data_IF_402724955670
#
_entry.id   IF_402724955670
#
_cell.length_a   1.000
_cell.length_b   1.000
_cell.length_c   1.000
_cell.angle_alpha   90.00
_cell.angle_beta   90.00
_cell.angle_gamma   90.00
#
_symmetry.space_group_name_H-M   'P 1'
#
loop_
_entity.id
_entity.type
_entity.pdbx_description
1 polymer ?
#
# COMPACT_ATOMS: atom_id res chain seq x y z
N UNK A 1 -18.17 3.05 -7.27
CA UNK A 1 -18.37 2.25 -6.35
C UNK A 1 -17.59 2.16 -5.02
N UNK A 2 -17.64 3.84 -4.40
CA UNK A 2 -16.37 4.06 -3.31
C UNK A 2 -17.86 4.62 -2.80
N UNK A 3 -18.41 4.45 -2.43
CA UNK A 3 -19.17 4.44 -1.28
C UNK A 3 -19.72 3.76 -0.31
N UNK A 4 -20.05 2.25 -0.46
CA UNK A 4 -19.58 1.52 0.64
C UNK A 4 -18.31 1.48 0.79
N UNK A 5 -17.24 1.51 0.29
CA UNK A 5 -15.97 0.63 0.49
C UNK A 5 -15.38 2.03 1.60
N UNK A 6 -16.01 3.08 1.64
CA UNK A 6 -16.03 4.30 2.73
C UNK A 6 -16.09 4.07 4.22
N UNK A 7 -17.92 3.62 4.08
CA UNK A 7 -18.28 3.02 5.39
C UNK A 7 -17.94 1.92 5.90
N UNK A 8 -17.23 1.22 5.12
CA UNK A 8 -16.47 -0.30 5.60
C UNK A 8 -15.43 0.07 6.39
N UNK A 9 -14.44 0.93 5.58
CA UNK A 9 -13.50 1.64 6.38
C UNK A 9 -13.59 1.80 7.48
N UNK A 10 -14.39 2.77 7.52
CA UNK A 10 -14.59 3.85 8.81
C UNK A 10 -15.52 2.62 10.00
N UNK A 11 -16.21 1.43 9.17
CA UNK A 11 -16.32 0.85 10.53
C UNK A 11 -15.51 -0.14 11.10
N UNK A 12 -14.43 -0.17 10.25
CA UNK A 12 -13.26 -1.44 10.73
C UNK A 12 -12.58 -0.43 11.61
N UNK A 13 -12.43 0.26 11.23
CA UNK A 13 -10.99 1.79 11.96
C UNK A 13 -12.11 1.55 13.51
N UNK A 14 -13.27 1.87 13.27
CA UNK A 14 -14.25 2.19 14.82
C UNK A 14 -13.69 1.22 15.49
N UNK A 15 -14.03 -0.56 14.72
CA UNK A 15 -14.01 -1.48 15.94
C UNK A 15 -12.60 -1.44 16.58
N UNK A 16 -10.89 -1.39 15.48
CA UNK A 16 -9.93 -2.12 15.40
C UNK A 16 -9.46 -1.87 16.91
N UNK A 17 -8.89 -2.81 17.50
CA UNK A 17 -7.76 -2.48 18.74
C UNK A 17 -6.81 -2.36 18.51
N UNK A 18 -6.11 -1.10 19.02
CA UNK A 18 -5.37 -0.91 18.10
C UNK A 18 -3.72 -1.35 19.06
N UNK A 19 -4.22 -2.34 20.21
CA UNK A 19 -3.06 -3.17 21.37
C UNK A 19 -2.11 -3.87 20.76
N UNK A 20 -2.35 -4.55 19.57
CA UNK A 20 -1.83 -5.61 18.53
C UNK A 20 -0.89 -5.25 17.74
N UNK A 21 0.43 -5.62 17.49
CA UNK A 21 1.41 -5.08 16.48
C UNK A 21 0.77 -5.10 15.15
N UNK A 22 0.50 -6.43 14.87
CA UNK A 22 0.38 -6.59 13.53
C UNK A 22 -1.24 -5.33 13.38
N UNK A 23 -2.05 -5.47 14.28
CA UNK A 23 -3.06 -4.31 13.85
C UNK A 23 -2.69 -2.73 13.65
N UNK A 24 -1.23 -2.41 14.28
CA UNK A 24 -1.03 -1.06 13.62
C UNK A 24 -0.51 -0.91 12.55
N UNK A 25 0.13 -1.70 11.89
CA UNK A 25 0.05 -1.00 10.50
C UNK A 25 -0.82 -2.05 9.69
N UNK A 26 -1.57 -2.92 9.46
CA UNK A 26 -2.92 -2.16 8.78
C UNK A 26 -4.00 -1.13 9.33
N UNK A 27 -3.73 -0.61 10.26
CA UNK A 27 -4.91 0.42 10.82
C UNK A 27 -3.88 1.65 9.81
N UNK A 28 -2.33 1.72 9.68
CA UNK A 28 -2.05 2.55 8.85
C UNK A 28 -2.09 2.59 7.08
N UNK A 29 -1.97 1.40 6.80
CA UNK A 29 -2.27 0.83 5.96
C UNK A 29 -4.15 1.85 5.43
N UNK A 30 -4.42 1.28 6.71
CA UNK A 30 -6.19 1.56 6.18
C UNK A 30 -6.54 2.96 6.05
N UNK A 31 -5.97 3.50 7.02
CA UNK A 31 -5.74 5.05 7.34
C UNK A 31 -5.02 5.62 5.71
N UNK A 32 -3.96 5.35 5.70
CA UNK A 32 -3.59 5.51 4.43
C UNK A 32 -4.62 5.91 3.02
N UNK A 33 -5.31 4.51 2.87
CA UNK A 33 -6.24 3.92 2.21
C UNK A 33 -7.35 4.59 2.29
N UNK A 34 -8.13 5.00 2.97
CA UNK A 34 -9.26 5.81 3.57
C UNK A 34 -8.96 7.50 2.53
N UNK A 35 -7.78 7.98 3.35
CA UNK A 35 -6.90 8.94 2.37
C UNK A 35 -6.81 9.22 1.38
N UNK A 36 -6.36 8.46 0.55
CA UNK A 36 -6.50 8.54 -0.81
C UNK A 36 -7.88 8.26 -1.73
N UNK A 37 -9.02 7.75 -0.40
CA UNK A 37 -10.51 7.88 -1.05
C UNK A 37 -10.99 9.17 -0.88
N UNK A 38 -10.94 9.77 0.33
CA UNK A 38 -10.68 10.82 0.42
C UNK A 38 -11.08 11.77 -0.41
N UNK A 39 -9.24 12.25 -0.42
CA UNK A 39 -8.84 12.96 -1.63
C UNK A 39 -9.61 13.06 -3.02
N UNK A 40 -9.88 11.26 -3.64
CA UNK A 40 -9.75 11.10 -4.71
C UNK A 40 -11.37 11.72 -5.29
N UNK A 41 -12.45 10.93 -4.28
CA UNK A 41 -13.61 11.57 -4.44
C UNK A 41 -14.22 12.75 -4.95
N UNK A 42 -13.98 14.02 -4.24
CA UNK A 42 -14.63 14.98 -4.52
C UNK A 42 -13.58 15.54 -5.64
N UNK A 43 -12.85 15.55 -6.37
CA UNK A 43 -12.14 15.94 -7.42
C UNK A 43 -13.01 15.15 -8.24
N UNK A 44 -13.33 13.66 -8.19
CA UNK A 44 -13.77 13.15 -9.42
C UNK A 44 -15.40 13.29 -9.50
N UNK A 45 -15.44 13.54 -8.66
CA UNK A 45 -17.03 13.97 -8.37
C UNK A 45 -17.35 15.61 -9.06
N UNK A 46 -16.63 16.32 -8.89
CA UNK A 46 -16.37 17.99 -9.34
C UNK A 46 -16.40 18.04 -10.71
N UNK A 47 -15.45 16.91 -11.32
CA UNK A 47 -15.22 16.99 -12.57
C UNK A 47 -16.54 16.10 -13.38
N UNK A 48 -16.74 15.25 -12.94
CA UNK A 48 -18.78 14.29 -13.53
C UNK A 48 -19.27 15.50 -13.31
N UNK A 49 -19.36 16.32 -12.60
CA UNK A 49 -20.38 17.26 -12.62
C UNK A 49 -20.63 18.38 -13.19
N UNK A 50 -18.96 19.35 -13.33
CA UNK A 50 -18.74 20.16 -14.31
C UNK A 50 -18.13 20.37 -15.58
N UNK A 51 -17.16 18.64 -15.83
CA UNK A 51 -16.92 18.67 -17.08
C UNK A 51 -15.42 19.04 -17.31
N UNK A 52 -15.17 20.06 -15.80
CA UNK A 52 -14.08 20.91 -16.12
C UNK A 52 -13.48 20.98 -14.15
N UNK A 53 -12.27 21.39 -13.94
CA UNK A 53 -11.58 21.45 -12.53
C UNK A 53 -12.06 22.81 -11.87
N UNK A 54 -12.10 23.29 -11.00
CA UNK A 54 -12.09 24.75 -10.57
C UNK A 54 -10.94 25.55 -11.07
N UNK A 55 -9.57 24.90 -10.63
CA UNK A 55 -8.77 26.01 -10.69
C UNK A 55 -7.24 25.40 -10.97
N UNK A 56 -6.51 25.59 -11.88
CA UNK A 56 -5.19 24.86 -12.19
C UNK A 56 -4.06 25.11 -11.33
N UNK A 57 -4.35 25.32 -10.74
CA UNK A 57 -3.19 25.86 -9.30
C UNK A 57 -3.26 25.11 -8.67
N UNK A 58 -4.73 24.31 -8.37
CA UNK A 58 -4.80 22.85 -7.39
C UNK A 58 -4.42 21.39 -7.82
N UNK A 59 -4.31 21.78 -9.29
CA UNK A 59 -3.99 20.53 -9.38
C UNK A 59 -2.36 19.81 -9.45
N UNK A 60 -1.42 21.02 -9.05
CA UNK A 60 0.02 19.91 -8.52
C UNK A 60 -0.23 19.90 -7.07
N UNK A 61 -0.93 20.29 -6.50
CA UNK A 61 -1.37 20.30 -5.04
C UNK A 61 -1.75 18.86 -5.13
N UNK A 62 -3.19 18.72 -5.81
CA UNK A 62 -3.20 17.18 -5.76
C UNK A 62 -2.67 15.86 -6.49
N UNK A 63 -2.30 16.58 -7.34
CA UNK A 63 -1.34 15.09 -7.84
C UNK A 63 -0.24 14.76 -7.28
N UNK A 64 0.47 15.81 -6.26
CA UNK A 64 1.59 15.42 -5.25
C UNK A 64 1.03 14.41 -4.08
N UNK A 65 -0.10 14.87 -3.50
CA UNK A 65 -0.98 14.25 -2.20
C UNK A 65 -1.73 13.39 -2.97
N UNK A 66 -2.20 12.36 -4.44
CA UNK A 66 -2.86 11.75 -4.76
C UNK A 66 -1.76 10.52 -5.62
N UNK A 67 -0.41 10.95 -5.94
CA UNK A 67 0.52 10.07 -6.15
C UNK A 67 1.37 9.52 -4.81
N UNK A 68 1.75 10.76 -3.83
CA UNK A 68 2.14 10.46 -2.58
C UNK A 68 1.51 9.13 -2.01
N UNK A 69 0.36 9.29 -1.49
CA UNK A 69 -0.48 8.45 -0.99
C UNK A 69 -0.14 6.95 -1.18
N UNK A 70 -0.67 7.03 -3.25
CA UNK A 70 -0.88 5.75 -3.82
C UNK A 70 0.59 4.85 -3.70
N UNK A 71 1.00 5.70 -4.06
CA UNK A 71 2.47 4.42 -3.90
C UNK A 71 2.81 4.36 -2.39
N UNK A 72 2.59 5.37 -1.43
CA UNK A 72 2.74 4.84 -0.34
C UNK A 72 1.73 4.04 0.46
N UNK A 73 0.60 4.12 -0.15
CA UNK A 73 -0.27 2.24 0.64
C UNK A 73 0.44 0.92 -0.68
N UNK A 74 1.16 1.31 -2.13
CA UNK A 74 1.82 -0.02 -2.28
C UNK A 74 3.36 -0.56 -1.85
N UNK A 75 3.70 0.17 -1.38
CA UNK A 75 4.92 0.11 -0.60
C UNK A 75 4.60 -0.28 0.77
N UNK A 76 3.56 0.33 1.28
CA UNK A 76 2.78 -0.21 2.81
C UNK A 76 2.12 -1.66 2.54
N UNK A 77 1.58 -1.98 1.88
CA UNK A 77 1.51 -3.09 1.42
C UNK A 77 2.48 -4.31 1.03
N UNK A 78 3.29 -3.90 0.20
CA UNK A 78 4.82 -4.53 0.21
C UNK A 78 4.92 -4.63 1.60
N UNK A 79 5.07 -4.01 2.15
CA UNK A 79 5.87 -4.53 3.71
C UNK A 79 4.83 -4.91 4.28
N UNK A 80 3.48 -4.95 4.57
CA UNK A 80 2.94 -5.94 5.45
C UNK A 80 3.02 -7.22 5.01
N UNK A 81 3.33 -7.76 3.37
CA UNK A 81 3.92 -9.16 3.14
C UNK A 81 4.62 -9.80 3.81
N UNK A 82 5.90 -8.77 3.57
CA UNK A 82 7.33 -9.08 4.06
C UNK A 82 7.00 -9.35 5.55
N UNK A 83 6.30 -8.72 6.65
CA UNK A 83 6.39 -8.45 7.53
C UNK A 83 5.80 -9.96 8.30
N UNK A 84 4.36 -10.04 7.52
CA UNK A 84 3.40 -11.66 7.65
C UNK A 84 4.41 -12.27 7.28
N UNK A 85 5.23 -12.46 6.92
CA UNK A 85 6.45 -13.32 5.95
C UNK A 85 7.64 -13.71 7.32
N UNK A 86 7.94 -12.83 8.00
CA UNK A 86 8.96 -12.28 8.99
C UNK A 86 7.75 -13.03 10.09
N UNK A 87 7.00 -12.78 10.33
CA UNK A 87 6.35 -13.20 11.88
C UNK A 87 6.03 -14.24 11.68
N UNK A 88 5.61 -15.00 10.53
CA UNK A 88 5.19 -16.51 10.49
C UNK A 88 6.70 -17.42 10.37
N UNK A 89 7.68 -16.66 10.39
CA UNK A 89 9.06 -18.01 10.02
C UNK A 89 10.13 -17.34 11.21
N UNK A 90 9.74 -16.44 11.76
CA UNK A 90 11.32 -15.52 12.30
C UNK A 90 10.69 -14.52 13.34
N UNK A 91 9.34 -15.13 14.61
CA UNK A 91 8.89 -14.62 15.37
C UNK A 91 9.65 -14.13 16.30
N UNK A 92 10.69 -14.66 16.22
CA UNK A 92 12.04 -14.64 17.50
C UNK A 92 12.58 -13.45 17.55
N UNK A 93 12.81 -13.28 16.18
CA UNK A 93 13.92 -12.47 15.36
C UNK A 93 13.24 -10.89 15.46
N UNK A 94 11.63 -11.13 15.28
CA UNK A 94 10.20 -9.93 14.94
C UNK A 94 10.78 -9.11 16.46
N UNK A 95 10.45 -10.26 17.45
CA UNK A 95 9.77 -9.77 19.04
C UNK A 95 11.55 -9.49 19.42
N UNK A 96 12.67 -9.02 18.91
CA UNK A 96 13.77 -9.06 19.52
C UNK A 96 14.45 -7.76 18.74
N UNK A 97 13.91 -7.41 17.85
CA UNK A 97 14.46 -6.67 16.62
C UNK A 97 13.21 -5.40 16.53
N UNK A 98 11.99 -5.76 17.31
CA UNK A 98 10.76 -4.71 16.84
C UNK A 98 10.96 -3.31 16.12
N UNK A 99 11.80 -2.73 16.63
CA UNK A 99 12.09 -1.22 16.38
C UNK A 99 12.55 -1.24 15.13
N UNK A 100 13.71 -1.95 14.25
CA UNK A 100 14.33 -1.98 13.39
C UNK A 100 13.70 -3.09 12.35
N UNK A 101 12.64 -3.51 12.82
CA UNK A 101 12.08 -4.10 11.44
C UNK A 101 10.70 -3.97 11.45
N UNK A 102 9.97 -3.39 12.14
CA UNK A 102 8.62 -2.73 12.22
C UNK A 102 8.65 -1.22 11.71
N UNK A 103 9.18 -0.66 12.85
CA UNK A 103 8.73 0.96 13.08
C UNK A 103 9.55 1.86 11.58
N UNK A 104 10.96 1.33 12.16
CA UNK A 104 11.99 2.08 10.75
C UNK A 104 11.81 2.07 9.49
N UNK A 105 10.97 0.68 8.91
CA UNK A 105 10.73 0.80 7.59
C UNK A 105 9.79 1.40 7.27
N UNK A 106 8.71 1.97 7.98
CA UNK A 106 7.18 2.42 8.21
C UNK A 106 8.08 4.20 8.30
N UNK A 107 8.35 4.39 8.81
CA UNK A 107 9.07 5.72 9.16
C UNK A 107 9.77 6.14 7.76
N UNK A 108 10.70 5.18 7.34
CA UNK A 108 11.53 5.86 5.88
C UNK A 108 10.73 5.65 5.24
N UNK A 109 9.50 5.09 4.65
CA UNK A 109 8.45 4.78 3.85
C UNK A 109 7.86 6.35 3.41
N UNK A 110 7.21 6.85 4.73
CA UNK A 110 6.43 7.64 5.18
C UNK A 110 7.30 9.49 5.00
N UNK A 111 8.40 9.39 4.63
CA UNK A 111 9.60 10.54 4.46
C UNK A 111 9.79 10.38 3.24
N UNK A 112 10.39 9.06 2.60
CA UNK A 112 10.91 8.62 1.24
C UNK A 112 9.71 8.93 0.27
N UNK A 113 8.50 8.57 0.58
CA UNK A 113 7.53 9.10 -0.85
C UNK A 113 6.96 10.46 -1.30
N UNK A 114 6.78 11.14 0.14
CA UNK A 114 6.45 12.26 -0.17
C UNK A 114 7.71 13.44 -0.83
N UNK A 115 8.63 13.00 -0.35
CA UNK A 115 10.77 13.61 -0.70
C UNK A 115 10.52 13.52 -2.37
N UNK A 116 10.31 12.36 -2.65
CA UNK A 116 10.42 11.77 -3.97
C UNK A 116 9.59 12.69 -4.80
N UNK A 117 8.58 12.49 -4.52
CA UNK A 117 7.49 12.95 -5.03
C UNK A 117 7.19 14.66 -5.35
N UNK A 118 7.59 14.99 -4.03
CA UNK A 118 8.04 16.59 -3.74
C UNK A 118 8.59 17.33 -4.88
N UNK A 119 10.23 16.31 -5.14
CA UNK A 119 11.29 16.32 -5.74
C UNK A 119 11.15 16.17 -7.47
N UNK A 120 9.81 15.68 -7.66
CA UNK A 120 9.76 15.27 -8.88
C UNK A 120 8.66 16.29 -9.28
N UNK A 121 7.84 16.44 -8.60
CA UNK A 121 6.25 17.55 -8.86
C UNK A 121 7.27 19.00 -9.23
N UNK A 122 7.46 19.28 -7.86
CA UNK A 122 8.13 20.90 -7.88
C UNK A 122 9.61 21.29 -8.37
N UNK A 123 10.86 20.44 -8.14
CA UNK A 123 11.93 20.71 -8.81
C UNK A 123 12.21 20.50 -9.93
N UNK A 124 11.87 19.27 -10.63
CA UNK A 124 11.99 18.63 -11.80
C UNK A 124 11.41 20.14 -13.05
N UNK A 125 12.52 20.43 -13.95
CA UNK A 125 12.06 21.31 -14.85
C UNK A 125 11.41 20.73 -15.77
N UNK A 126 10.41 20.48 -15.94
CA UNK A 126 9.37 20.82 -16.98
C UNK A 126 8.41 21.80 -17.35
N UNK A 127 8.19 22.02 -18.43
CA UNK A 127 6.54 22.66 -18.52
C UNK A 127 5.25 22.22 -18.24
N UNK A 128 4.64 22.53 -17.05
CA UNK A 128 3.50 21.92 -16.81
C UNK A 128 2.31 22.66 -17.62
N UNK A 129 2.21 21.38 -18.40
CA UNK A 129 0.80 21.90 -19.54
C UNK A 129 -0.43 20.96 -18.50
N UNK A 130 -0.78 21.81 -17.66
CA UNK A 130 -2.21 21.59 -17.00
C UNK A 130 -3.25 21.92 -17.76
N UNK A 131 -4.16 20.63 -18.19
CA UNK A 131 -5.50 21.05 -18.56
C UNK A 131 -6.51 20.74 -17.71
N UNK A 132 -7.40 21.47 -17.98
CA UNK A 132 -8.46 21.63 -17.05
C UNK A 132 -9.97 21.21 -17.24
N UNK A 133 -9.57 20.34 -18.49
CA UNK A 133 -10.62 19.93 -19.31
C UNK A 133 -10.20 17.91 -19.15
N UNK A 134 -9.27 17.89 -19.31
CA UNK A 134 -8.53 16.55 -18.48
C UNK A 134 -9.24 15.66 -17.68
N UNK A 135 -9.14 14.53 -17.62
CA UNK A 135 -9.70 14.09 -16.59
C UNK A 135 -7.84 13.69 -15.79
N UNK A 136 -7.80 14.01 -14.43
CA UNK A 136 -6.87 13.96 -13.21
C UNK A 136 -5.94 15.22 -13.80
N UNK A 137 -6.27 16.00 -14.33
CA UNK A 137 -4.61 17.34 -14.59
C UNK A 137 -4.01 17.19 -15.78
N UNK A 138 -4.43 16.13 -16.74
CA UNK A 138 -3.56 15.78 -17.97
C UNK A 138 -2.31 14.67 -16.90
N UNK A 139 -2.41 14.55 -15.93
CA UNK A 139 -0.97 13.73 -14.83
C UNK A 139 0.17 14.94 -15.10
N UNK A 140 1.52 14.54 -14.04
CA UNK A 140 2.44 15.08 -13.84
C UNK A 140 3.65 15.18 -15.38
N UNK A 141 4.09 16.15 -15.52
CA UNK A 141 4.76 16.58 -16.84
C UNK A 141 5.81 15.52 -16.18
N UNK A 142 6.58 15.00 -15.24
CA UNK A 142 7.47 13.93 -15.37
C UNK A 142 7.61 12.56 -15.84
N UNK A 143 6.09 12.52 -16.27
CA UNK A 143 5.55 11.30 -16.73
C UNK A 143 5.88 11.03 -18.88
N UNK A 144 5.85 11.80 -18.65
CA UNK A 144 5.87 12.34 -20.30
C UNK A 144 8.05 12.05 -20.56
N UNK A 145 8.12 12.43 -19.93
CA UNK A 145 9.81 12.28 -20.34
C UNK A 145 10.15 10.70 -19.82
N UNK A 146 11.19 10.50 -20.42
CA UNK A 146 11.40 9.06 -20.72
C UNK A 146 12.19 8.33 -19.15
N UNK A 147 13.45 9.22 -18.64
CA UNK A 147 14.06 8.81 -17.62
C UNK A 147 13.35 9.11 -16.08
N UNK A 148 12.70 9.85 -15.78
CA UNK A 148 11.98 9.77 -14.52
C UNK A 148 10.57 9.16 -14.67
N UNK A 149 10.13 8.91 -15.55
CA UNK A 149 9.02 8.01 -15.97
C UNK A 149 9.58 6.42 -15.81
N UNK A 150 10.43 5.89 -16.44
CA UNK A 150 10.99 5.17 -16.45
C UNK A 150 11.34 4.24 -14.85
N UNK A 151 12.45 5.62 -14.06
CA UNK A 151 12.08 5.46 -12.75
C UNK A 151 11.34 5.01 -12.32
N UNK A 152 10.13 6.25 -11.61
CA UNK A 152 8.96 6.02 -11.69
C UNK A 152 8.38 4.33 -11.44
N UNK A 153 7.92 4.42 -12.55
CA UNK A 153 7.27 2.78 -13.19
C UNK A 153 8.05 1.73 -12.43
N UNK A 154 9.18 1.71 -12.85
CA UNK A 154 10.02 0.38 -12.81
C UNK A 154 11.06 0.80 -11.26
N UNK A 155 10.68 1.25 -10.51
CA UNK A 155 11.57 1.12 -9.08
C UNK A 155 10.53 1.64 -8.36
N UNK A 156 9.56 2.09 -8.26
CA UNK A 156 8.39 2.26 -7.05
C UNK A 156 7.17 1.72 -7.26
N UNK A 157 7.00 1.13 -8.76
CA UNK A 157 5.80 0.38 -8.63
C UNK A 157 6.39 -0.95 -8.57
N UNK A 158 6.84 -1.08 -10.16
CA UNK A 158 7.23 -2.44 -10.60
C UNK A 158 7.75 -3.56 -9.97
N UNK A 159 9.35 -3.08 -9.11
CA UNK A 159 10.22 -4.05 -7.90
C UNK A 159 9.09 -3.80 -7.12
N UNK A 160 8.25 -3.08 -6.39
CA UNK A 160 7.81 -3.36 -5.10
C UNK A 160 6.33 -4.22 -5.47
N UNK A 161 6.12 -4.50 -7.08
CA UNK A 161 4.63 -5.43 -6.84
C UNK A 161 5.50 -6.19 -7.22
N UNK A 162 6.39 -6.84 -8.00
CA UNK A 162 7.35 -7.96 -8.27
C UNK A 162 7.99 -8.61 -6.77
N UNK A 163 8.42 -8.06 -6.03
CA UNK A 163 8.63 -8.57 -4.29
C UNK A 163 7.26 -8.69 -3.75
N UNK A 164 6.53 -8.17 -3.70
CA UNK A 164 4.99 -8.45 -3.31
C UNK A 164 4.42 -9.81 -3.91
N UNK A 165 4.44 -9.71 -5.22
CA UNK A 165 4.03 -11.12 -5.53
C UNK A 165 4.96 -12.53 -5.36
N UNK A 166 5.99 -12.29 -5.25
CA UNK A 166 7.12 -13.24 -5.05
C UNK A 166 6.94 -13.47 -3.48
N UNK A 167 6.83 -12.85 -2.49
CA UNK A 167 6.35 -13.11 -0.30
C UNK A 167 5.27 -13.55 -1.12
N UNK A 168 3.96 -13.54 -1.55
CA UNK A 168 2.91 -13.84 -1.45
C UNK A 168 2.82 -15.26 -2.09
N UNK A 169 3.50 -15.66 -3.25
CA UNK A 169 3.58 -16.86 -3.34
C UNK A 169 4.66 -17.82 -2.39
N UNK A 170 5.23 -17.25 -1.87
CA UNK A 170 6.10 -18.19 -1.09
C UNK A 170 5.57 -18.55 -0.01
N UNK A 171 4.57 -17.43 0.81
CA UNK A 171 4.21 -17.85 2.26
C UNK A 171 2.48 -18.76 1.56
N UNK A 172 1.84 -18.51 0.31
CA UNK A 172 1.00 -19.49 0.28
C UNK A 172 1.52 -20.76 0.00
N UNK A 173 2.73 -20.78 -0.98
CA UNK A 173 3.75 -22.34 -1.28
C UNK A 173 3.57 -23.14 0.26
N UNK A 174 4.36 -22.37 1.46
CA UNK A 174 4.32 -22.94 2.40
C UNK A 174 3.45 -23.32 3.50
N UNK A 175 2.47 -22.60 3.01
CA UNK A 175 1.24 -22.38 3.87
C UNK A 175 0.63 -24.20 3.73
N UNK A 176 0.46 -23.84 2.23
CA UNK A 176 -0.20 -25.17 1.81
C UNK A 176 0.97 -26.34 1.82
N UNK A 177 1.90 -26.74 1.88
CA UNK A 177 3.30 -27.67 2.63
C UNK A 177 2.67 -27.97 4.15
N UNK A 178 2.74 -26.89 5.08
CA UNK A 178 2.63 -27.12 5.87
C UNK A 178 1.49 -28.01 6.57
N UNK A 179 0.02 -27.52 5.68
CA UNK A 179 -1.56 -27.98 5.61
C UNK A 179 -1.18 -29.31 5.07
N UNK A 180 -0.43 -29.85 4.22
CA UNK A 180 -0.20 -31.16 4.08
C UNK A 180 0.51 -31.81 5.02
N UNK A 181 1.51 -31.50 5.61
CA UNK A 181 2.50 -32.12 6.46
C UNK A 181 1.16 -32.51 7.54
N UNK A 182 0.28 -31.46 8.20
CA UNK A 182 -0.45 -31.77 9.44
C UNK A 182 -1.56 -32.96 8.63
N UNK A 183 -2.01 -32.97 8.02
CA UNK A 183 -3.09 -33.93 7.15
C UNK A 183 -1.84 -35.23 7.30
N UNK A 184 -1.03 -35.44 7.64
CA UNK A 184 -0.35 -36.62 7.34
C UNK A 184 0.10 -37.29 8.64
N UNK A 185 0.43 -36.18 9.38
CA UNK A 185 0.62 -36.29 11.13
C UNK A 185 -0.87 -36.87 11.50
N UNK A 186 -2.13 -36.76 11.36
CA UNK A 186 -3.73 -37.51 11.83
C UNK A 186 -3.11 -38.83 10.75
N UNK A 187 -2.39 -39.70 11.96
CA UNK A 187 -2.12 -40.92 11.72
C UNK A 187 -2.86 -41.69 13.03
N UNK A 188 -4.50 -41.90 12.45
CA UNK A 188 -5.01 -43.25 13.48
C UNK A 188 -4.64 -44.19 14.02
N UNK A 189 -3.86 -43.97 15.11
CA UNK A 189 -4.11 -45.46 15.79
C UNK A 189 -5.21 -45.82 16.57
N UNK A 190 -5.54 -46.45 15.75
CA UNK A 190 -6.99 -47.26 16.05
C UNK A 190 -8.20 -46.23 16.04
N UNK A 191 -9.56 -47.00 16.67
CA UNK A 191 -10.91 -46.29 16.18
C UNK A 191 -10.77 -44.30 16.85
N UNK A 192 -9.38 -43.84 17.67
CA UNK A 192 -9.62 -42.52 18.27
C UNK A 192 -8.87 -41.83 17.57
N UNK A 193 -9.53 -40.93 17.04
CA UNK A 193 -8.03 -39.43 16.73
C UNK A 193 -7.58 -39.00 17.84
N UNK A 194 -6.67 -39.16 17.75
CA UNK A 194 -5.69 -38.06 18.69
C UNK A 194 -4.60 -36.99 17.91
N UNK A 195 -4.76 -36.00 18.22
CA UNK A 195 -3.55 -34.74 18.43
C UNK A 195 -2.65 -34.78 18.91
N UNK A 196 -1.39 -35.62 18.06
CA UNK A 196 0.05 -35.46 18.81
C UNK A 196 0.22 -33.92 18.53
N UNK A 197 0.38 -33.12 19.36
CA UNK A 197 1.30 -31.94 19.24
C UNK A 197 2.58 -31.96 19.12
#
# INVERSE_FOLDING_TARGET
MHIPSLSCTSFILYHFKWNQIVSQIFGVLLVVNGLIILVELPFTLQYLYHGQLYNERLCPAWILVNYTLFILSIILTAWTSIERYLFIYHDLLITRQRILLHYIPIILFCIYTPSFYVGLVIFYPCEQAYSLYDYICRGPCYLFESIPCLIDWCINIGLVLLITCIINIVIIARTIKQRHRMKRSIITVGNRKRWVF
#
